data_IF_533436589777
#
_entry.id   IF_533436589777
#
_cell.length_a   1.000
_cell.length_b   1.000
_cell.length_c   1.000
_cell.angle_alpha   90.00
_cell.angle_beta   90.00
_cell.angle_gamma   90.00
#
_symmetry.space_group_name_H-M   'P 1'
#
loop_
_entity.id
_entity.type
_entity.pdbx_description
1 polymer ?
#
# COMPACT_ATOMS: atom_id res chain seq x y z
N UNK A 1 3.50 -21.49 5.82
CA UNK A 1 2.88 -21.23 4.61
C UNK A 1 2.26 -20.21 4.18
N UNK A 2 3.22 -19.79 3.30
CA UNK A 2 2.07 -18.75 2.57
C UNK A 2 1.57 -18.78 1.52
N UNK A 3 1.05 -19.89 1.14
CA UNK A 3 0.37 -19.81 0.52
C UNK A 3 0.35 -19.59 -1.13
N UNK A 4 1.23 -19.96 -1.67
CA UNK A 4 1.83 -18.72 -3.05
C UNK A 4 0.86 -19.75 -4.26
N UNK A 5 0.65 -19.15 -5.05
CA UNK A 5 -0.49 -20.03 -6.32
C UNK A 5 0.80 -20.26 -7.29
N UNK A 6 2.03 -19.40 -7.41
CA UNK A 6 2.95 -19.13 -8.07
C UNK A 6 4.56 -19.94 -7.37
N UNK A 7 5.13 -20.48 -7.88
CA UNK A 7 6.53 -20.89 -7.97
C UNK A 7 7.36 -19.75 -7.09
N UNK A 8 7.47 -19.42 -5.63
CA UNK A 8 8.16 -18.71 -5.06
C UNK A 8 8.56 -18.98 -4.04
N UNK A 9 10.10 -18.59 -3.73
CA UNK A 9 10.86 -19.62 -2.52
C UNK A 9 11.01 -17.82 -1.48
N UNK A 10 10.33 -18.14 -0.17
CA UNK A 10 10.58 -17.27 0.79
C UNK A 10 11.91 -17.43 1.84
N UNK A 11 12.72 -16.48 1.65
CA UNK A 11 13.37 -16.17 2.81
C UNK A 11 12.80 -15.77 4.16
N UNK A 12 13.31 -16.45 5.16
CA UNK A 12 12.52 -15.93 5.90
C UNK A 12 13.67 -16.80 7.41
N UNK A 13 13.51 -15.32 8.72
CA UNK A 13 14.17 -15.67 9.96
C UNK A 13 13.56 -15.81 11.22
N UNK A 14 14.07 -16.16 11.86
CA UNK A 14 13.42 -16.41 13.67
C UNK A 14 14.10 -16.06 14.08
N UNK A 15 13.44 -15.18 15.43
CA UNK A 15 14.27 -14.55 16.54
C UNK A 15 13.76 -15.04 17.64
N UNK A 16 14.70 -15.10 18.67
CA UNK A 16 14.07 -15.00 20.22
C UNK A 16 13.48 -13.72 20.86
N UNK A 17 13.71 -12.97 20.40
CA UNK A 17 13.03 -11.50 20.70
C UNK A 17 12.70 -10.43 19.93
N UNK A 18 11.84 -9.41 19.54
CA UNK A 18 11.33 -8.91 18.98
C UNK A 18 12.19 -8.07 17.86
N UNK A 19 12.39 -8.54 16.53
CA UNK A 19 13.39 -7.65 15.68
C UNK A 19 13.67 -6.19 15.70
N UNK A 20 12.15 -5.53 16.01
CA UNK A 20 11.31 -4.44 15.91
C UNK A 20 11.63 -3.65 17.16
N UNK A 21 11.85 -2.01 17.15
CA UNK A 21 12.07 -1.08 17.99
C UNK A 21 10.96 0.18 17.37
N UNK A 22 9.70 -0.15 18.33
CA UNK A 22 8.74 0.93 17.46
C UNK A 22 8.86 2.32 18.75
N UNK A 23 8.66 3.90 18.04
CA UNK A 23 8.50 4.46 19.08
C UNK A 23 7.38 4.69 19.08
N UNK A 24 7.26 5.37 20.42
CA UNK A 24 5.48 5.16 20.84
C UNK A 24 5.38 6.25 21.06
N UNK A 25 6.39 7.56 20.12
CA UNK A 25 5.88 8.89 20.40
C UNK A 25 4.76 9.18 18.70
N UNK A 26 5.48 8.28 17.60
CA UNK A 26 5.50 8.43 16.32
C UNK A 26 4.59 7.26 15.64
N UNK A 27 4.94 6.34 15.97
CA UNK A 27 4.61 4.82 15.59
C UNK A 27 5.85 4.44 14.69
N UNK A 28 6.91 5.27 14.49
CA UNK A 28 7.94 5.09 13.65
C UNK A 28 8.76 3.68 14.47
N UNK A 29 9.23 2.90 13.14
CA UNK A 29 10.12 1.50 13.80
C UNK A 29 11.04 1.44 13.13
N UNK A 30 11.99 0.75 13.65
CA UNK A 30 13.79 0.49 13.06
C UNK A 30 13.83 -0.93 13.34
N UNK A 31 14.41 -1.72 12.58
CA UNK A 31 15.02 -2.90 12.75
C UNK A 31 16.06 -3.04 13.81
N UNK A 32 16.39 -3.42 14.87
CA UNK A 32 17.26 -3.94 15.65
C UNK A 32 18.24 -4.58 15.23
N UNK A 33 19.78 -4.24 15.79
CA UNK A 33 20.84 -4.77 15.77
C UNK A 33 20.99 -6.47 16.26
N UNK A 34 19.80 -7.21 16.46
CA UNK A 34 19.82 -8.40 16.84
C UNK A 34 19.80 -9.93 15.50
N UNK A 35 20.85 -10.57 16.38
CA UNK A 35 20.80 -12.07 15.11
C UNK A 35 19.77 -13.00 15.04
N UNK A 36 19.26 -13.74 14.08
CA UNK A 36 18.46 -14.35 14.34
C UNK A 36 19.35 -15.79 14.85
N UNK A 37 18.24 -16.72 15.74
CA UNK A 37 18.86 -17.88 15.71
C UNK A 37 18.90 -19.23 14.83
N UNK A 38 17.60 -19.03 13.59
CA UNK A 38 17.60 -19.64 12.71
C UNK A 38 17.30 -18.80 11.61
N UNK A 39 17.73 -19.63 10.38
CA UNK A 39 17.40 -18.63 9.08
C UNK A 39 17.13 -19.80 7.69
N UNK A 40 16.16 -20.17 7.12
CA UNK A 40 16.07 -21.08 6.22
C UNK A 40 14.85 -19.86 5.22
N UNK A 41 14.77 -21.20 3.88
CA UNK A 41 14.05 -20.26 3.00
C UNK A 41 12.39 -21.52 3.07
N UNK A 42 11.59 -21.38 2.23
CA UNK A 42 10.65 -22.28 1.59
C UNK A 42 10.53 -23.06 0.90
N UNK A 43 9.70 -23.95 0.62
CA UNK A 43 9.81 -24.59 -0.79
C UNK A 43 9.09 -23.27 -1.92
N UNK A 44 9.36 -23.98 -3.00
CA UNK A 44 8.77 -23.23 -4.28
C UNK A 44 7.12 -22.60 -3.88
N UNK A 45 6.58 -23.51 -2.87
CA UNK A 45 4.81 -23.29 -2.92
C UNK A 45 4.82 -22.28 -1.32
N UNK A 46 6.48 -21.69 -0.80
CA UNK A 46 5.91 -21.26 0.30
C UNK A 46 6.06 -21.73 1.51
N UNK A 47 6.24 -23.40 1.36
CA UNK A 47 5.64 -24.53 2.74
C UNK A 47 7.62 -24.88 3.07
N UNK A 48 7.26 -24.40 4.54
CA UNK A 48 8.34 -25.10 4.61
C UNK A 48 7.97 -25.87 6.67
N UNK A 49 9.19 -26.97 6.34
CA UNK A 49 8.77 -28.37 7.61
C UNK A 49 10.35 -28.48 8.00
N UNK A 50 10.06 -28.52 9.13
CA UNK A 50 11.61 -29.02 9.58
C UNK A 50 11.04 -29.81 11.06
N UNK A 51 12.08 -30.28 11.66
CA UNK A 51 12.09 -30.72 12.77
C UNK A 51 13.62 -30.55 13.17
N UNK A 52 13.61 -30.64 14.79
CA UNK A 52 14.85 -30.82 15.62
C UNK A 52 15.23 -29.37 15.71
N UNK A 53 15.10 -28.26 15.54
CA UNK A 53 15.64 -26.93 15.47
C UNK A 53 15.54 -26.74 17.28
N UNK A 54 16.45 -26.59 17.42
CA UNK A 54 17.12 -26.45 18.60
C UNK A 54 16.75 -24.86 19.34
N UNK A 55 15.88 -24.56 20.08
CA UNK A 55 15.19 -23.63 20.68
C UNK A 55 16.20 -23.32 22.55
N UNK A 56 16.31 -22.42 22.92
CA UNK A 56 16.58 -22.44 24.62
C UNK A 56 15.47 -22.63 25.09
N UNK A 57 15.60 -23.42 26.12
CA UNK A 57 14.47 -24.09 26.86
C UNK A 57 13.68 -23.34 27.59
N UNK A 58 13.80 -22.30 27.66
CA UNK A 58 13.23 -20.43 28.89
C UNK A 58 12.48 -19.81 27.43
N UNK A 59 12.61 -20.29 26.32
CA UNK A 59 12.09 -19.64 25.08
C UNK A 59 10.59 -19.87 25.11
N UNK A 60 9.80 -19.17 25.53
CA UNK A 60 8.11 -19.62 24.75
C UNK A 60 7.29 -18.82 23.91
N UNK A 61 8.30 -18.23 23.47
CA UNK A 61 7.84 -16.90 22.15
C UNK A 61 8.58 -17.11 21.09
N UNK A 62 8.50 -16.61 20.25
CA UNK A 62 9.88 -16.63 18.67
C UNK A 62 8.75 -15.32 17.89
N UNK A 63 9.59 -14.62 16.71
CA UNK A 63 9.18 -14.03 16.38
C UNK A 63 9.96 -14.48 14.84
N UNK A 64 8.79 -14.57 13.70
CA UNK A 64 9.13 -14.99 12.24
C UNK A 64 8.92 -13.93 11.29
N UNK A 65 10.44 -13.11 10.97
CA UNK A 65 10.23 -12.32 10.20
C UNK A 65 11.00 -12.77 8.64
N UNK A 66 10.17 -12.34 7.50
CA UNK A 66 10.13 -12.51 6.20
C UNK A 66 10.30 -11.12 5.27
N UNK A 67 11.01 -11.40 4.35
CA UNK A 67 11.38 -10.42 3.32
C UNK A 67 10.98 -10.08 2.39
N UNK A 68 10.00 -10.92 2.25
CA UNK A 68 8.71 -11.05 1.18
C UNK A 68 7.56 -9.78 1.31
N UNK A 69 7.29 -8.93 0.11
CA UNK A 69 6.28 -7.59 0.27
C UNK A 69 5.41 -8.65 0.29
N UNK A 70 4.11 -7.84 1.36
CA UNK A 70 2.50 -8.65 1.09
C UNK A 70 2.38 -9.50 2.26
N UNK A 71 3.44 -9.68 2.77
CA UNK A 71 3.69 -11.03 4.07
C UNK A 71 3.43 -9.98 5.64
N UNK A 72 2.63 -10.77 6.37
CA UNK A 72 3.03 -10.17 7.77
C UNK A 72 4.14 -10.69 7.98
N UNK A 73 5.26 -9.44 9.00
CA UNK A 73 6.44 -9.60 9.28
C UNK A 73 6.56 -8.31 9.96
N UNK A 74 7.44 -8.58 11.10
CA UNK A 74 7.96 -9.67 12.29
C UNK A 74 6.26 -10.15 12.71
N UNK A 75 6.38 -11.62 13.14
CA UNK A 75 5.15 -12.21 13.40
C UNK A 75 5.42 -12.75 14.89
N UNK A 76 4.64 -12.09 15.69
CA UNK A 76 4.88 -12.83 16.94
C UNK A 76 4.31 -14.87 17.18
N UNK A 77 4.94 -15.63 17.32
CA UNK A 77 4.83 -17.30 17.62
C UNK A 77 4.86 -17.43 19.03
N UNK A 78 3.67 -18.74 19.30
CA UNK A 78 3.76 -19.41 20.57
C UNK A 78 4.41 -20.52 20.48
N UNK A 79 5.28 -21.12 21.08
CA UNK A 79 6.00 -22.66 21.11
C UNK A 79 4.64 -23.19 22.32
N UNK A 80 4.11 -23.89 21.17
CA UNK A 80 3.17 -25.07 21.96
C UNK A 80 3.54 -26.34 23.09
N UNK A 81 2.73 -26.42 23.87
CA UNK A 81 2.77 -28.03 24.45
C UNK A 81 3.93 -29.17 24.13
N UNK A 82 3.38 -28.92 22.53
CA UNK A 82 4.64 -30.10 21.84
C UNK A 82 5.70 -29.89 21.53
N UNK A 83 6.45 -28.62 22.05
CA UNK A 83 7.20 -28.02 21.28
C UNK A 83 7.61 -27.27 20.16
N UNK A 84 6.08 -27.34 18.95
CA UNK A 84 6.21 -27.17 17.98
C UNK A 84 5.36 -25.46 17.97
N UNK A 85 6.51 -24.53 16.75
CA UNK A 85 6.06 -23.75 15.71
C UNK A 85 4.99 -23.55 14.78
N UNK A 86 3.85 -23.23 14.38
CA UNK A 86 3.29 -23.45 13.27
C UNK A 86 2.79 -21.86 12.57
N UNK A 87 2.78 -21.47 11.48
CA UNK A 87 2.28 -20.07 10.88
C UNK A 87 1.82 -20.92 9.34
N UNK A 88 0.51 -20.28 9.43
CA UNK A 88 -0.38 -19.85 8.13
C UNK A 88 -0.58 -18.54 7.76
N UNK A 89 0.03 -17.71 6.63
CA UNK A 89 -0.21 -16.54 6.46
C UNK A 89 -1.52 -16.23 5.84
N UNK A 90 -2.73 -16.89 5.45
CA UNK A 90 -3.62 -16.82 5.19
C UNK A 90 -5.16 -16.97 6.65
N UNK A 91 -4.35 -17.76 7.60
CA UNK A 91 -5.29 -18.40 8.65
C UNK A 91 -5.24 -16.85 9.58
N UNK A 92 -3.45 -16.72 9.68
CA UNK A 92 -3.29 -15.29 10.12
C UNK A 92 -3.90 -13.94 9.92
N UNK A 93 -3.78 -13.66 8.64
CA UNK A 93 -4.81 -12.36 7.88
C UNK A 93 -6.17 -13.28 8.36
N UNK A 94 -6.60 -14.23 8.07
CA UNK A 94 -8.09 -14.32 8.19
C UNK A 94 -8.40 -13.90 9.36
N UNK A 95 -7.77 -14.50 10.70
CA UNK A 95 -8.12 -13.82 11.86
C UNK A 95 -8.04 -12.42 12.55
N UNK A 96 -6.96 -11.73 11.83
CA UNK A 96 -7.02 -10.28 11.98
C UNK A 96 -8.43 -9.63 10.97
N UNK A 97 -8.47 -10.22 10.43
CA UNK A 97 -10.05 -9.31 9.76
C UNK A 97 -10.94 -9.82 10.29
N UNK A 98 -11.19 -10.58 10.86
CA UNK A 98 -12.42 -11.43 11.67
C UNK A 98 -12.25 -10.13 12.92
N UNK A 99 -11.52 -10.54 13.99
CA UNK A 99 -10.95 -9.21 14.74
C UNK A 99 -11.53 -7.74 14.05
N UNK A 100 -10.95 -7.15 13.49
CA UNK A 100 -11.26 -6.01 12.88
C UNK A 100 -12.62 -5.81 12.75
N UNK A 101 -13.19 -6.73 12.01
CA UNK A 101 -15.00 -6.61 11.48
C UNK A 101 -15.64 -7.12 13.00
N UNK A 102 -15.43 -6.97 13.99
CA UNK A 102 -15.69 -7.06 15.33
C UNK A 102 -16.42 -6.02 15.83
N UNK A 103 -17.62 -5.64 15.87
CA UNK A 103 -17.91 -4.37 15.80
C UNK A 103 -18.17 -4.10 16.94
N UNK A 104 -17.46 -2.75 17.51
CA UNK A 104 -17.58 -2.08 19.12
C UNK A 104 -18.59 -2.12 19.18
N UNK A 105 -19.19 -2.43 20.04
CA UNK A 105 -20.88 -2.20 20.42
C UNK A 105 -21.25 -1.03 20.42
N UNK A 106 -21.85 -0.23 19.30
CA UNK A 106 -22.23 1.32 19.25
C UNK A 106 -23.86 0.54 18.72
N UNK A 107 -24.95 0.75 18.56
CA UNK A 107 -25.77 0.71 18.48
C UNK A 107 -26.36 0.96 17.52
N UNK A 108 -26.95 0.66 16.48
CA UNK A 108 -27.66 0.13 15.05
C UNK A 108 -27.80 1.58 14.30
N UNK A 109 -27.38 2.38 14.16
CA UNK A 109 -27.66 3.68 13.09
C UNK A 109 -26.00 3.29 12.73
N UNK A 110 -26.05 3.12 10.96
CA UNK A 110 -25.21 3.18 10.14
C UNK A 110 -23.68 4.54 10.32
N UNK A 111 -23.42 4.53 10.76
CA UNK A 111 -21.93 5.65 11.28
C UNK A 111 -21.77 5.35 9.62
N UNK A 112 -22.56 6.80 9.32
CA UNK A 112 -21.76 7.10 8.19
C UNK A 112 -20.33 8.55 8.80
N UNK A 113 -19.38 8.13 8.30
CA UNK A 113 -17.62 8.63 9.23
C UNK A 113 -17.83 10.12 8.33
N UNK A 114 -17.14 11.08 8.64
CA UNK A 114 -17.19 12.33 8.33
C UNK A 114 -15.70 11.85 7.44
N UNK A 115 -15.71 13.01 6.42
CA UNK A 115 -14.81 13.15 5.31
C UNK A 115 -15.23 14.92 4.76
N UNK A 116 -13.73 15.56 4.09
CA UNK A 116 -14.12 16.42 3.42
C UNK A 116 -14.70 16.29 2.52
N UNK A 117 -15.72 17.92 2.49
CA UNK A 117 -16.60 18.03 0.94
C UNK A 117 -15.22 17.90 -0.27
N UNK A 118 -13.85 17.93 -0.11
CA UNK A 118 -12.88 17.87 -1.31
C UNK A 118 -12.50 16.73 -1.76
N UNK A 119 -13.33 15.73 -1.63
CA UNK A 119 -13.31 14.06 -1.73
C UNK A 119 -14.44 13.68 -2.60
N UNK A 120 -14.73 13.09 -3.31
CA UNK A 120 -15.78 12.47 -4.45
C UNK A 120 -15.63 10.61 -4.01
N UNK A 121 -16.62 10.61 -3.13
CA UNK A 121 -16.63 8.55 -3.02
C UNK A 121 -17.19 8.64 -4.13
N UNK A 122 -16.80 6.68 -4.97
CA UNK A 122 -17.16 6.36 -5.35
C UNK A 122 -18.61 5.85 -5.17
N UNK A 123 -19.21 5.28 -6.42
CA UNK A 123 -20.82 5.01 -6.06
C UNK A 123 -21.18 3.85 -4.74
N UNK A 124 -21.43 4.28 -4.02
CA UNK A 124 -22.00 3.25 -2.69
C UNK A 124 -20.66 2.82 -2.12
N UNK A 125 -19.95 3.65 -1.80
CA UNK A 125 -18.27 3.10 -1.35
C UNK A 125 -18.73 4.01 -0.02
N UNK A 126 -18.25 3.05 1.32
CA UNK A 126 -18.34 3.22 2.79
C UNK A 126 -17.33 2.00 3.31
N UNK A 127 -16.62 2.69 4.66
CA UNK A 127 -15.51 1.71 5.19
C UNK A 127 -16.29 1.46 6.96
N UNK A 128 -15.11 0.51 6.99
CA UNK A 128 -15.37 0.10 8.57
C UNK A 128 -14.24 1.26 9.63
N UNK A 129 -14.36 1.02 10.45
CA UNK A 129 -13.61 1.58 11.75
C UNK A 129 -12.36 2.00 11.43
N UNK A 130 -12.15 0.87 10.83
CA UNK A 130 -10.40 0.27 10.49
C UNK A 130 -10.01 1.27 8.89
N UNK A 131 -10.94 1.57 8.23
CA UNK A 131 -11.05 2.32 7.13
C UNK A 131 -10.83 1.26 6.16
N UNK A 132 -11.57 0.08 5.87
CA UNK A 132 -11.71 -1.18 5.36
C UNK A 132 -12.55 -0.75 3.97
N UNK A 133 -12.45 -0.17 2.95
CA UNK A 133 -13.15 0.04 1.90
C UNK A 133 -14.38 -1.24 1.91
N UNK A 134 -15.56 -1.28 1.53
CA UNK A 134 -16.74 -2.01 0.93
C UNK A 134 -17.26 -2.54 -0.02
N UNK A 135 -16.11 -1.64 -1.12
CA UNK A 135 -16.34 -1.78 -2.68
C UNK A 135 -15.03 -2.44 -3.39
N UNK A 136 -14.02 -2.96 -1.94
CA UNK A 136 -13.16 -3.95 -2.58
C UNK A 136 -13.66 -5.22 -3.28
N UNK A 137 -12.83 -5.70 -4.20
CA UNK A 137 -12.92 -6.50 -5.19
C UNK A 137 -13.14 -7.91 -4.57
N UNK A 138 -13.94 -8.93 -4.76
CA UNK A 138 -14.28 -10.32 -3.59
C UNK A 138 -13.08 -11.43 -3.86
N UNK A 139 -12.33 -11.13 -4.80
CA UNK A 139 -10.67 -11.84 -5.02
C UNK A 139 -9.97 -10.98 -5.35
N UNK A 140 -8.81 -11.41 -4.51
CA UNK A 140 -7.38 -10.82 -4.48
C UNK A 140 -6.78 -10.84 -5.62
N UNK A 141 -6.40 -9.47 -5.92
CA UNK A 141 -5.81 -9.02 -7.60
C UNK A 141 -4.20 -9.43 -7.03
N UNK A 142 -3.45 -10.00 -6.19
CA UNK A 142 -2.42 -9.99 -5.92
C UNK A 142 -1.26 -10.15 -7.67
N UNK A 143 -0.16 -9.54 -7.39
CA UNK A 143 0.70 -9.17 -8.66
C UNK A 143 1.81 -10.33 -8.57
N UNK A 144 2.44 -10.94 -9.60
CA UNK A 144 3.11 -11.69 -9.97
C UNK A 144 4.34 -11.88 -8.71
N UNK A 145 4.88 -13.16 -8.86
CA UNK A 145 5.87 -12.84 -7.43
C UNK A 145 7.03 -12.06 -7.63
N UNK A 146 7.56 -12.18 -9.25
CA UNK A 146 8.78 -11.40 -9.71
C UNK A 146 8.59 -9.58 -9.56
N UNK A 147 7.51 -9.54 -9.79
CA UNK A 147 7.02 -7.92 -9.34
C UNK A 147 6.78 -7.51 -8.31
N UNK A 148 6.43 -8.50 -7.44
CA UNK A 148 6.40 -8.56 -5.87
C UNK A 148 7.58 -7.50 -5.77
N UNK A 149 8.96 -8.73 -5.91
CA UNK A 149 10.31 -8.79 -6.14
C UNK A 149 10.96 -7.87 -6.19
N UNK A 150 10.42 -7.11 -7.40
CA UNK A 150 10.99 -6.46 -8.21
C UNK A 150 10.58 -4.46 -7.74
N UNK A 151 9.30 -5.06 -6.92
CA UNK A 151 8.87 -3.86 -6.37
C UNK A 151 9.61 -3.77 -4.73
N UNK A 152 9.67 -4.64 -3.94
CA UNK A 152 10.12 -4.83 -3.01
C UNK A 152 11.87 -4.51 -2.97
N UNK A 153 12.65 -4.23 -3.96
CA UNK A 153 14.32 -4.07 -4.53
C UNK A 153 13.97 -2.74 -4.65
N UNK A 154 13.42 -1.79 -4.91
CA UNK A 154 12.90 -0.72 -5.16
C UNK A 154 12.07 0.25 -3.90
N UNK A 155 11.37 -0.18 -3.31
CA UNK A 155 10.64 0.44 -2.14
C UNK A 155 11.25 -0.52 -0.77
N UNK A 156 12.14 -0.90 -0.80
CA UNK A 156 12.84 -1.47 0.81
C UNK A 156 13.56 -0.45 1.82
N UNK A 157 12.30 0.00 2.74
CA UNK A 157 12.41 0.75 3.85
C UNK A 157 13.45 0.43 4.64
N UNK A 158 13.80 -1.50 4.81
CA UNK A 158 14.65 -2.52 5.40
C UNK A 158 16.26 -1.61 5.10
N UNK A 159 16.78 -1.19 4.00
CA UNK A 159 17.33 -1.41 3.08
C UNK A 159 18.37 0.31 3.42
N UNK A 160 17.49 1.09 4.02
CA UNK A 160 18.21 2.37 4.17
C UNK A 160 18.04 2.94 2.57
N UNK A 161 17.29 2.93 2.11
CA UNK A 161 17.69 3.34 0.40
C UNK A 161 16.78 4.76 0.31
N UNK A 162 17.81 5.73 -0.14
CA UNK A 162 17.15 6.81 -0.78
C UNK A 162 16.85 6.52 -2.23
N UNK A 163 15.88 6.50 -2.57
CA UNK A 163 15.52 6.05 -4.32
C UNK A 163 15.91 7.04 -4.81
N UNK A 164 16.26 8.15 -4.30
CA UNK A 164 16.15 9.76 -5.48
C UNK A 164 18.13 9.61 -5.54
N UNK A 165 18.60 8.84 -4.67
CA UNK A 165 20.12 8.81 -5.02
C UNK A 165 20.46 7.68 -5.76
N UNK A 166 19.92 6.61 -5.36
CA UNK A 166 19.89 5.13 -6.09
C UNK A 166 19.59 5.06 -7.66
N UNK A 167 18.63 5.93 -7.41
CA UNK A 167 17.46 5.96 -9.36
C UNK A 167 17.25 7.30 -9.64
N UNK A 168 18.15 8.20 -9.52
CA UNK A 168 18.10 9.78 -10.24
C UNK A 168 17.27 9.45 -11.39
N UNK A 169 17.23 8.95 -12.71
CA UNK A 169 16.69 8.32 -13.63
C UNK A 169 14.82 8.66 -13.71
N UNK A 170 14.67 8.23 -12.10
CA UNK A 170 12.92 8.41 -11.95
C UNK A 170 12.90 9.71 -11.88
N UNK A 171 13.79 10.87 -11.44
CA UNK A 171 13.08 12.38 -11.09
C UNK A 171 13.48 13.16 -12.46
N UNK A 172 13.81 12.29 -13.50
CA UNK A 172 14.29 13.03 -14.91
C UNK A 172 12.40 14.01 -15.27
N UNK A 173 12.73 15.04 -15.28
CA UNK A 173 11.66 15.93 -16.19
C UNK A 173 11.03 15.17 -17.32
N UNK A 174 11.37 14.46 -17.89
CA UNK A 174 10.65 13.84 -19.10
C UNK A 174 9.79 12.50 -19.04
N UNK A 175 10.02 12.19 -17.42
CA UNK A 175 9.59 10.84 -16.73
C UNK A 175 8.10 11.37 -15.88
N UNK A 176 6.70 10.70 -15.86
CA UNK A 176 5.84 11.32 -15.24
C UNK A 176 5.32 9.81 -14.30
N UNK A 177 4.66 10.18 -13.55
CA UNK A 177 4.15 9.75 -11.94
C UNK A 177 2.87 9.33 -12.59
N UNK A 178 2.19 9.93 -13.45
CA UNK A 178 0.52 10.19 -13.81
C UNK A 178 0.74 9.21 -14.80
N UNK A 179 -0.61 8.52 -15.44
CA UNK A 179 -1.04 7.31 -16.60
C UNK A 179 -1.66 7.69 -17.14
N UNK A 180 -1.33 8.06 -18.28
CA UNK A 180 -1.85 8.12 -19.87
C UNK A 180 -2.46 7.01 -20.24
N UNK A 181 -3.73 7.67 -20.61
CA UNK A 181 -4.46 6.52 -21.28
C UNK A 181 -4.58 6.70 -22.63
N UNK A 182 -3.93 5.83 -23.30
CA UNK A 182 -4.10 5.13 -25.03
C UNK A 182 -5.10 5.26 -25.68
N UNK A 183 -6.21 4.29 -24.69
CA UNK A 183 -6.91 3.59 -25.53
C UNK A 183 -7.76 3.01 -24.37
N UNK A 184 -9.12 2.85 -24.81
CA UNK A 184 -10.50 2.78 -23.30
C UNK A 184 -10.13 1.75 -22.54
N UNK A 185 -9.97 1.97 -21.52
CA UNK A 185 -9.79 0.94 -20.41
C UNK A 185 -10.57 0.68 -19.46
N UNK A 186 -10.92 -0.17 -18.77
CA UNK A 186 -10.74 -0.19 -17.49
C UNK A 186 -9.68 -0.19 -16.25
N UNK A 187 -9.66 0.26 -15.19
CA UNK A 187 -8.58 0.27 -14.19
C UNK A 187 -8.73 -0.07 -12.53
N UNK A 188 -7.70 -0.61 -12.06
CA UNK A 188 -7.72 -0.77 -10.62
C UNK A 188 -6.27 -0.19 -9.96
N UNK A 189 -6.92 0.13 -8.45
CA UNK A 189 -5.90 0.53 -7.75
C UNK A 189 -5.49 -0.78 -6.79
N UNK A 190 -4.62 -1.44 -6.53
CA UNK A 190 -4.12 -2.09 -5.87
C UNK A 190 -3.26 -2.19 -4.98
N UNK A 191 -4.08 -2.42 -3.41
CA UNK A 191 -2.90 -2.63 -2.37
C UNK A 191 -1.84 -3.96 -2.10
N UNK A 192 -0.22 -3.20 -2.25
CA UNK A 192 0.59 -4.35 -1.69
C UNK A 192 0.93 -4.01 -0.70
N UNK A 193 1.59 -2.80 -0.13
CA UNK A 193 2.58 -2.41 1.01
C UNK A 193 2.24 -0.89 1.82
N UNK A 194 2.38 -1.13 2.89
CA UNK A 194 3.15 0.60 3.59
C UNK A 194 3.81 0.28 4.69
N UNK A 195 4.84 1.12 4.73
CA UNK A 195 5.97 0.89 5.98
C UNK A 195 5.79 2.69 6.36
N UNK A 196 4.92 3.41 6.13
CA UNK A 196 4.37 4.46 6.71
C UNK A 196 4.11 4.44 8.54
N UNK A 197 4.42 5.27 9.21
CA UNK A 197 3.69 5.47 10.48
C UNK A 197 2.55 6.19 10.34
N UNK A 198 2.22 6.85 9.43
CA UNK A 198 1.14 7.50 9.35
C UNK A 198 -0.04 7.20 8.81
N UNK A 199 -1.02 7.02 8.98
CA UNK A 199 -2.28 7.03 8.64
C UNK A 199 -2.73 7.58 6.96
N UNK A 200 -2.23 7.06 6.48
CA UNK A 200 -2.44 7.69 4.96
C UNK A 200 -3.99 7.38 4.18
N UNK A 201 -4.25 8.25 3.53
CA UNK A 201 -5.85 8.21 2.86
C UNK A 201 -5.55 8.15 1.10
N UNK A 202 -5.36 7.35 0.39
CA UNK A 202 -5.02 7.28 -1.03
C UNK A 202 -6.14 7.51 -1.99
N UNK A 203 -6.05 7.86 -3.05
CA UNK A 203 -7.14 8.16 -4.17
C UNK A 203 -6.40 8.96 -5.80
N UNK A 204 -7.59 9.42 -6.66
CA UNK A 204 -7.05 9.47 -7.71
C UNK A 204 -7.69 10.58 -8.23
N UNK A 205 -7.16 11.29 -9.35
CA UNK A 205 -8.22 12.36 -10.48
C UNK A 205 -7.61 11.89 -11.89
N UNK A 206 -8.57 12.68 -12.56
CA UNK A 206 -8.15 12.68 -14.17
C UNK A 206 -8.05 13.99 -14.32
N UNK A 207 -7.39 14.15 -15.95
CA UNK A 207 -7.65 15.21 -16.47
C UNK A 207 -7.08 15.09 -18.12
N UNK A 208 -7.60 15.57 -18.68
CA UNK A 208 -7.12 15.80 -20.42
C UNK A 208 -5.78 15.43 -20.73
N UNK A 209 -5.17 14.68 -21.26
CA UNK A 209 -3.69 13.94 -21.58
C UNK A 209 -2.72 15.60 -22.05
N UNK A 210 -3.77 16.44 -22.80
CA UNK A 210 -3.60 17.79 -23.56
C UNK A 210 -3.45 18.90 -22.48
N UNK A 211 -3.47 18.81 -21.29
CA UNK A 211 -3.84 19.56 -20.17
C UNK A 211 -2.55 19.37 -19.25
N UNK A 212 -2.69 21.26 -18.75
CA UNK A 212 -2.04 21.14 -17.14
C UNK A 212 -3.11 21.20 -16.64
N UNK A 213 -2.70 20.11 -15.12
CA UNK A 213 -4.31 19.65 -14.42
C UNK A 213 -3.31 21.28 -13.14
N UNK A 214 -4.59 21.64 -12.56
CA UNK A 214 -4.88 23.02 -11.23
C UNK A 214 -5.67 21.79 -10.33
N UNK A 215 -5.33 22.37 -9.13
CA UNK A 215 -5.94 22.27 -8.19
C UNK A 215 -7.56 22.31 -7.99
N UNK A 216 -8.02 23.55 -8.50
CA UNK A 216 -9.17 24.01 -9.04
C UNK A 216 -10.19 22.89 -9.92
N UNK A 217 -9.52 22.16 -11.00
CA UNK A 217 -9.64 21.72 -11.86
C UNK A 217 -9.40 19.83 -11.96
N UNK A 218 -9.20 19.47 -10.85
CA UNK A 218 -9.37 18.05 -10.37
C UNK A 218 -10.37 17.60 -9.56
N UNK A 219 -10.78 16.77 -9.57
CA UNK A 219 -11.73 16.23 -9.18
C UNK A 219 -10.97 15.25 -8.30
N UNK A 220 -11.49 14.85 -7.01
CA UNK A 220 -10.25 13.97 -5.66
C UNK A 220 -11.16 12.87 -5.45
N UNK A 221 -11.11 11.87 -6.16
CA UNK A 221 -11.19 10.39 -6.06
C UNK A 221 -11.05 9.49 -5.07
N UNK A 222 -11.53 9.32 -3.72
CA UNK A 222 -11.47 8.27 -2.95
C UNK A 222 -10.73 6.75 -3.76
N UNK A 223 -9.99 6.32 -2.84
CA UNK A 223 -9.89 4.62 -3.49
C UNK A 223 -9.96 3.86 -1.87
N UNK A 224 -8.89 4.54 -1.32
CA UNK A 224 -8.82 3.74 -0.25
C UNK A 224 -8.59 4.25 1.13
N UNK A 225 -9.38 4.53 2.30
CA UNK A 225 -9.41 5.38 3.20
C UNK A 225 -8.36 5.42 4.24
N UNK A 226 -7.77 4.43 4.39
CA UNK A 226 -6.60 4.17 4.84
C UNK A 226 -5.72 2.74 4.19
N UNK A 227 -4.67 3.13 3.87
CA UNK A 227 -3.45 2.82 3.19
C UNK A 227 -2.33 2.22 3.92
N UNK A 228 -3.14 1.16 5.17
CA UNK A 228 -2.31 0.59 5.66
C UNK A 228 -2.80 -0.64 5.78
N UNK A 229 -1.24 -1.62 6.19
CA UNK A 229 -1.48 -2.99 6.02
C UNK A 229 -2.01 -3.44 7.53
N UNK A 230 -3.44 -4.56 7.34
CA UNK A 230 -4.00 -5.25 8.75
C UNK A 230 -2.59 -5.45 9.54
N UNK A 231 -2.19 -5.84 9.27
CA UNK A 231 -0.51 -6.67 9.97
C UNK A 231 0.38 -5.22 10.15
N UNK A 232 -0.11 -3.83 10.70
CA UNK A 232 0.93 -2.96 10.42
C UNK A 232 1.42 -3.11 11.87
N UNK A 233 2.95 -2.66 12.16
CA UNK A 233 3.31 -3.09 12.97
C UNK A 233 3.13 -2.51 14.52
N UNK A 234 2.46 -1.22 14.27
CA UNK A 234 2.16 -0.32 15.22
C UNK A 234 0.59 0.61 14.87
N UNK A 235 -0.58 0.01 16.07
CA UNK A 235 -1.92 0.82 15.51
C UNK A 235 -2.84 -0.23 14.92
N UNK A 236 -3.67 0.62 13.79
CA UNK A 236 -4.95 0.26 13.09
C UNK A 236 -4.34 0.15 12.02
N UNK A 237 -4.66 -1.60 10.98
CA UNK A 237 -4.68 -1.54 9.62
C UNK A 237 -5.89 -2.11 9.15
N UNK A 238 -6.23 -2.31 7.60
CA UNK A 238 -7.12 -1.97 7.04
C UNK A 238 -7.04 -3.08 5.66
N UNK A 239 -5.61 -2.91 5.19
CA UNK A 239 -5.99 -3.79 4.09
C UNK A 239 -4.59 -4.55 3.96
N UNK A 240 -5.13 -5.68 3.07
CA UNK A 240 -4.06 -6.91 2.56
C UNK A 240 -3.53 -7.14 1.23
N UNK A 241 -2.35 -7.37 0.69
CA UNK A 241 -1.64 -7.84 0.01
C UNK A 241 -2.51 -8.15 -1.25
N UNK A 242 -2.84 -7.30 -2.17
CA UNK A 242 -3.88 -7.87 -3.25
C UNK A 242 -5.58 -7.62 -3.20
N UNK A 243 -5.49 -6.57 -2.03
CA UNK A 243 -7.00 -5.63 -1.77
C UNK A 243 -7.16 -4.86 -3.44
N UNK A 244 -8.32 -5.06 -3.91
CA UNK A 244 -8.69 -4.35 -5.08
C UNK A 244 -9.48 -3.19 -5.30
N UNK A 245 -9.53 -2.20 -5.62
CA UNK A 245 -10.76 -1.25 -6.17
C UNK A 245 -10.95 -0.95 -7.58
N UNK A 246 -11.82 -1.15 -8.04
CA UNK A 246 -12.09 -0.91 -9.33
C UNK A 246 -12.39 0.44 -9.39
N UNK A 247 -11.29 1.44 -10.50
CA UNK A 247 -11.37 2.57 -10.23
C UNK A 247 -13.00 3.21 -11.38
N UNK A 248 -13.11 4.09 -11.20
CA UNK A 248 -14.26 4.57 -12.21
C UNK A 248 -14.03 6.00 -12.86
N UNK A 249 -14.15 6.03 -14.35
CA UNK A 249 -13.76 7.66 -14.75
C UNK A 249 -14.75 8.49 -13.94
N UNK A 250 -14.61 10.06 -14.00
CA UNK A 250 -15.97 10.55 -13.74
C UNK A 250 -15.95 11.61 -14.97
N UNK A 251 -17.16 11.67 -15.79
CA UNK A 251 -17.37 12.33 -17.08
C UNK A 251 -18.09 13.67 -16.74
N UNK A 252 -17.37 14.67 -16.40
CA UNK A 252 -18.10 16.19 -16.43
C UNK A 252 -19.10 15.94 -17.19
N UNK A 253 -18.99 15.95 -18.59
CA UNK A 253 -20.19 16.32 -19.55
C UNK A 253 -21.43 15.59 -18.99
N UNK A 254 -21.37 14.61 -18.07
CA UNK A 254 -22.83 13.74 -17.92
C UNK A 254 -22.88 13.75 -16.44
N UNK A 255 -21.88 14.16 -15.70
CA UNK A 255 -21.94 14.36 -14.54
C UNK A 255 -22.05 12.62 -13.92
N UNK A 256 -21.54 11.82 -14.19
CA UNK A 256 -21.37 10.29 -13.58
C UNK A 256 -20.09 9.53 -13.96
N UNK A 257 -20.41 8.42 -12.65
CA UNK A 257 -19.05 7.77 -13.24
C UNK A 257 -19.29 6.91 -14.07
N UNK A 258 -18.37 6.48 -14.88
CA UNK A 258 -17.99 4.92 -15.89
C UNK A 258 -16.77 4.32 -15.72
N UNK A 259 -17.54 3.30 -15.69
CA UNK A 259 -16.41 2.05 -15.90
C UNK A 259 -14.90 1.97 -16.50
N UNK A 260 -15.28 2.43 -17.69
CA UNK A 260 -13.94 3.12 -18.72
C UNK A 260 -13.16 3.94 -18.43
N UNK A 261 -12.10 4.39 -19.03
CA UNK A 261 -11.24 5.61 -18.89
C UNK A 261 -10.99 5.64 -19.98
N UNK A 262 -11.41 6.83 -20.87
CA UNK A 262 -11.62 6.80 -22.22
C UNK A 262 -9.51 7.55 -22.36
N UNK A 263 -9.70 6.95 -23.85
CA UNK A 263 -8.49 7.38 -24.68
C UNK A 263 -8.43 9.26 -24.35
N UNK A 264 -6.99 9.88 -24.21
CA UNK A 264 -6.69 10.84 -24.12
C UNK A 264 -7.32 11.39 -22.40
N UNK A 265 -7.40 10.55 -21.41
CA UNK A 265 -7.69 10.77 -20.08
C UNK A 265 -6.20 10.78 -19.60
N UNK A 266 -5.71 11.24 -18.45
CA UNK A 266 -4.60 10.91 -17.56
C UNK A 266 -4.60 10.73 -16.06
N UNK A 267 -4.69 9.88 -15.49
CA UNK A 267 -4.83 9.59 -14.29
C UNK A 267 -3.74 10.06 -13.21
N UNK A 268 -3.81 10.87 -12.35
CA UNK A 268 -2.91 11.16 -11.34
C UNK A 268 -3.45 10.68 -10.30
N UNK A 269 -2.46 10.79 -9.08
CA UNK A 269 -2.56 10.00 -7.71
C UNK A 269 -2.66 10.85 -6.79
N UNK A 270 -3.19 10.81 -5.40
CA UNK A 270 -3.17 11.58 -4.66
C UNK A 270 -2.72 10.76 -3.25
N UNK A 271 -1.73 11.14 -2.19
CA UNK A 271 -1.74 10.65 -1.05
C UNK A 271 -1.70 11.84 -0.17
N UNK A 272 -3.02 11.31 0.84
CA UNK A 272 -3.72 12.83 2.13
C UNK A 272 -2.40 12.39 3.30
N UNK A 273 -1.42 12.66 3.76
CA UNK A 273 -0.63 12.29 4.62
C UNK A 273 -1.25 12.83 6.00
N UNK A 274 -2.15 11.70 7.05
CA UNK A 274 -2.47 11.31 8.34
C UNK A 274 -4.11 11.95 7.75
N UNK A 275 -4.51 11.16 6.57
CA UNK A 275 -5.92 11.68 6.42
C UNK A 275 -7.29 10.75 7.36
N UNK A 276 -6.57 9.77 7.86
CA UNK A 276 -7.38 8.66 8.37
C UNK A 276 -7.39 8.82 9.85
N UNK A 277 -8.44 8.98 10.16
CA UNK A 277 -8.35 8.82 12.06
C UNK A 277 -8.25 7.76 12.25
N UNK A 278 -7.20 7.14 13.16
CA UNK A 278 -6.82 5.80 14.10
C UNK A 278 -7.59 5.77 15.36
N UNK A 279 -7.54 6.98 15.68
CA UNK A 279 -8.02 6.65 16.88
C UNK A 279 -9.06 8.34 17.26
N UNK A 280 -10.07 8.30 18.49
CA UNK A 280 -10.76 9.93 18.20
C UNK A 280 -10.17 10.76 18.96
N UNK A 281 -10.05 11.63 18.72
CA UNK A 281 -9.37 13.19 18.18
C UNK A 281 -9.85 14.52 18.24
N UNK A 282 -9.89 15.58 18.44
CA UNK A 282 -10.17 17.04 18.97
C UNK A 282 -12.35 16.81 18.00
N UNK A 283 -12.70 16.21 18.42
CA UNK A 283 -13.88 16.15 18.28
C UNK A 283 -14.17 15.34 16.89
N UNK A 284 -13.55 14.60 16.47
CA UNK A 284 -13.48 13.35 15.11
C UNK A 284 -13.39 11.95 15.87
N UNK A 285 -13.99 10.94 15.05
CA UNK A 285 -13.95 9.69 15.23
C UNK A 285 -13.43 9.04 14.61
N UNK A 286 -12.84 7.64 15.45
CA UNK A 286 -11.80 6.75 14.15
C UNK A 286 -12.83 6.78 13.08
N UNK A 287 -12.00 6.19 12.26
CA UNK A 287 -12.45 5.95 10.56
C UNK A 287 -13.01 6.89 9.87
N UNK A 288 -12.78 8.64 11.00
CA UNK A 288 -13.43 9.76 10.49
C UNK A 288 -11.97 10.09 9.17
N UNK A 289 -12.19 10.72 8.14
CA UNK A 289 -11.19 11.02 7.10
C UNK A 289 -11.02 12.60 7.71
N UNK A 290 -9.73 12.97 7.55
CA UNK A 290 -9.53 14.50 8.32
C UNK A 290 -8.40 15.14 7.15
N UNK A 291 -8.27 16.47 7.74
CA UNK A 291 -7.18 17.38 6.78
C UNK A 291 -5.79 17.13 6.58
N UNK A 292 -5.23 16.36 7.97
CA UNK A 292 -4.04 15.64 7.93
C UNK A 292 -3.03 16.71 7.83
N UNK A 293 -1.74 16.26 7.03
CA UNK A 293 -0.55 16.82 6.58
C UNK A 293 -0.96 17.86 5.39
N UNK A 294 -1.74 17.31 4.75
CA UNK A 294 -2.16 18.08 3.23
C UNK A 294 -2.05 16.43 2.42
N UNK A 295 -2.48 17.11 1.50
CA UNK A 295 -2.41 16.20 -0.53
C UNK A 295 -0.86 16.51 -0.98
N UNK A 296 -0.77 15.02 -1.28
CA UNK A 296 0.94 14.68 -1.95
C UNK A 296 0.12 14.17 -3.61
N UNK A 297 0.48 15.13 -4.04
CA UNK A 297 -0.19 14.84 -5.70
C UNK A 297 1.10 13.94 -6.59
N UNK A 298 1.36 13.13 -7.52
CA UNK A 298 1.41 12.39 -8.65
C UNK A 298 2.17 13.32 -9.47
N UNK A 299 1.05 14.40 -10.22
CA UNK A 299 1.76 15.64 -10.79
C UNK A 299 2.39 16.63 -9.58
N UNK A 300 3.50 16.58 -10.23
CA UNK A 300 4.51 17.71 -9.10
C UNK A 300 4.55 18.65 -8.88
N UNK A 301 3.87 19.55 -9.97
CA UNK A 301 2.93 20.80 -10.42
C UNK A 301 2.02 21.13 -9.60
N UNK A 302 1.37 19.96 -8.98
CA UNK A 302 0.18 20.58 -7.93
C UNK A 302 0.75 20.27 -6.39
N UNK A 303 1.88 20.15 -6.05
CA UNK A 303 2.97 19.79 -4.68
C UNK A 303 3.54 21.75 -4.08
N UNK A 304 3.00 21.85 -2.93
CA UNK A 304 3.75 22.90 -2.23
C UNK A 304 5.36 22.32 -2.58
N UNK A 305 5.58 24.03 -2.93
CA UNK A 305 7.30 24.03 -2.75
C UNK A 305 7.89 23.83 -1.75
N UNK A 306 9.15 22.75 -1.73
CA UNK A 306 10.10 22.91 -0.39
C UNK A 306 10.70 24.54 0.43
N UNK A 307 10.86 24.68 1.35
CA UNK A 307 11.45 25.23 2.16
C UNK A 307 12.25 25.97 1.18
N UNK A 308 13.10 25.37 0.20
CA UNK A 308 13.98 25.53 -0.85
C UNK A 308 13.59 26.46 -1.94
N UNK A 309 12.53 26.53 -2.25
CA UNK A 309 11.92 26.78 -3.51
C UNK A 309 11.23 25.47 -4.17
N UNK A 310 12.20 24.21 -4.36
CA UNK A 310 12.32 23.51 -5.09
C UNK A 310 10.59 22.47 -5.10
N UNK A 311 10.25 22.10 -6.19
CA UNK A 311 8.82 21.48 -5.92
C UNK A 311 9.64 20.32 -6.27
N UNK A 312 8.67 19.38 -4.84
CA UNK A 312 9.04 17.68 -5.13
C UNK A 312 8.03 17.03 -5.56
N UNK A 313 8.77 15.67 -6.42
CA UNK A 313 8.06 14.53 -6.80
C UNK A 313 7.84 13.79 -5.47
N UNK A 314 6.40 13.62 -5.32
CA UNK A 314 6.17 12.60 -4.32
C UNK A 314 5.59 11.25 -4.82
N UNK A 315 5.41 10.61 -5.70
CA UNK A 315 5.12 9.61 -6.11
C UNK A 315 6.06 9.15 -6.82
N UNK A 316 6.27 7.56 -7.79
CA UNK A 316 6.82 7.58 -8.45
C UNK A 316 6.17 6.02 -8.99
N UNK A 317 5.97 5.96 -10.30
CA UNK A 317 5.51 5.23 -11.01
C UNK A 317 6.49 4.70 -12.09
N UNK A 318 6.66 3.00 -11.77
CA UNK A 318 7.34 2.52 -12.48
C UNK A 318 6.64 1.13 -13.34
N UNK A 319 6.50 1.17 -14.72
CA UNK A 319 5.94 -0.23 -15.46
C UNK A 319 6.42 -1.41 -15.67
N UNK A 320 5.91 -2.39 -15.06
CA UNK A 320 6.50 -3.60 -15.67
C UNK A 320 6.16 -3.87 -17.18
N UNK A 321 7.74 -3.94 -17.15
CA UNK A 321 7.82 -4.34 -18.97
C UNK A 321 7.23 -5.63 -19.40
N UNK A 322 7.30 -6.80 -19.01
CA UNK A 322 7.06 -7.88 -19.23
C UNK A 322 4.99 -7.89 -19.72
N UNK A 323 4.31 -7.34 -18.75
CA UNK A 323 2.72 -7.46 -19.28
C UNK A 323 2.33 -5.90 -19.76
N UNK A 324 2.82 -4.71 -19.45
CA UNK A 324 2.50 -3.59 -19.82
C UNK A 324 0.96 -2.87 -19.29
N UNK A 325 0.79 -3.99 -18.34
CA UNK A 325 -0.72 -3.81 -17.82
C UNK A 325 -0.57 -3.18 -16.40
N UNK A 326 0.37 -3.61 -15.74
CA UNK A 326 0.96 -3.34 -14.21
C UNK A 326 1.83 -2.31 -14.02
N UNK A 327 1.08 -1.06 -13.22
CA UNK A 327 2.04 0.03 -13.01
C UNK A 327 2.19 -0.02 -11.38
N UNK A 328 3.94 -0.32 -11.23
CA UNK A 328 3.79 -0.13 -9.12
C UNK A 328 4.14 1.42 -8.98
N UNK A 329 3.37 1.89 -7.94
CA UNK A 329 3.44 3.08 -7.66
C UNK A 329 4.00 3.18 -6.07
N UNK A 330 5.16 4.14 -5.77
CA UNK A 330 5.32 4.57 -4.62
C UNK A 330 4.99 5.90 -4.41
N UNK A 331 4.59 6.38 -2.68
CA UNK A 331 3.84 7.22 -2.23
C UNK A 331 4.62 7.64 -1.16
N UNK A 332 5.46 8.80 -1.25
CA UNK A 332 6.42 10.04 0.17
C UNK A 332 5.33 10.97 0.57
N UNK A 333 4.85 10.64 2.34
CA UNK A 333 3.99 10.96 2.43
C UNK A 333 4.96 12.51 3.47
N UNK A 334 6.32 12.28 3.77
CA UNK A 334 6.85 13.53 4.68
C UNK A 334 8.05 13.56 3.88
N UNK A 335 9.52 13.44 4.01
CA UNK A 335 10.85 13.80 3.66
C UNK A 335 12.02 13.05 3.32
N UNK A 336 11.55 11.91 3.86
CA UNK A 336 12.72 10.67 3.94
C UNK A 336 13.16 9.84 2.75
N UNK A 337 12.39 10.16 1.38
CA UNK A 337 12.19 10.20 0.18
C UNK A 337 12.68 8.49 -0.30
N UNK A 338 11.91 7.58 0.63
CA UNK A 338 11.96 6.26 0.20
C UNK A 338 10.49 5.88 -0.42
N UNK A 339 9.62 6.45 -0.53
CA UNK A 339 8.52 6.47 -1.61
C UNK A 339 7.35 4.98 -0.88
N UNK A 340 8.04 4.78 0.30
CA UNK A 340 7.76 3.33 0.65
C UNK A 340 6.33 3.43 1.67
N UNK A 341 6.11 4.60 2.04
CA UNK A 341 4.55 5.34 2.75
C UNK A 341 3.44 4.58 2.41
N UNK A 342 3.02 4.15 1.06
CA UNK A 342 2.10 3.65 0.12
C UNK A 342 2.60 3.12 -0.83
N UNK A 343 2.70 1.76 -0.98
CA UNK A 343 3.33 1.06 -2.52
C UNK A 343 1.60 0.39 -2.94
N UNK A 344 1.73 0.34 -3.99
CA UNK A 344 0.05 -0.08 -4.76
C UNK A 344 0.95 -0.62 -6.31
N UNK A 345 -0.11 -1.01 -6.92
CA UNK A 345 -0.09 -1.36 -8.48
C UNK A 345 -1.34 -0.86 -9.03
N UNK A 346 -0.97 -0.70 -9.89
CA UNK A 346 -2.44 -0.45 -11.11
C UNK A 346 -2.22 -1.53 -12.17
N UNK A 347 -3.58 -2.25 -11.99
CA UNK A 347 -3.71 -3.06 -13.34
C UNK A 347 -4.52 -2.47 -13.91
N UNK A 348 -4.11 -2.45 -15.34
CA UNK A 348 -5.22 -1.57 -16.54
C UNK A 348 -5.49 -3.08 -17.48
N UNK A 349 -6.59 -3.09 -17.91
CA UNK A 349 -7.00 -4.30 -18.32
C UNK A 349 -6.83 -4.31 -19.87
N UNK A 350 -6.80 -3.58 -20.35
CA UNK A 350 -6.47 -3.40 -22.09
C UNK A 350 -4.96 -3.32 -22.28
N UNK A 351 -4.30 -4.13 -22.77
CA UNK A 351 -3.23 -4.52 -23.24
C UNK A 351 -3.03 -2.85 -24.16
N UNK A 352 -1.81 -2.67 -23.74
CA UNK A 352 -0.94 -1.10 -24.93
C UNK A 352 -2.12 -0.06 -24.43
N UNK A 353 -2.76 0.01 -23.40
CA UNK A 353 -3.91 1.24 -23.04
C UNK A 353 -3.08 2.56 -22.13
N UNK A 354 -1.51 2.35 -22.17
CA UNK A 354 -0.64 3.50 -21.31
C UNK A 354 0.46 3.44 -22.71
N UNK A 355 0.67 4.79 -22.36
CA UNK A 355 1.59 5.60 -22.67
C UNK A 355 3.28 4.97 -22.63
N UNK A 356 3.57 3.59 -22.76
CA UNK A 356 4.96 3.27 -22.46
C UNK A 356 6.22 4.34 -22.29
N UNK A 357 6.71 5.46 -23.34
CA UNK A 357 7.93 5.98 -23.36
C UNK A 357 7.75 7.26 -21.97
N UNK A 358 6.80 7.57 -21.46
CA UNK A 358 7.19 8.32 -20.18
C UNK A 358 6.63 7.83 -18.93
N UNK A 359 6.23 6.73 -18.52
CA UNK A 359 6.52 5.94 -17.50
C UNK A 359 7.86 5.23 -17.46
N UNK A 360 8.83 5.34 -16.78
CA UNK A 360 9.90 4.67 -16.13
C UNK A 360 9.96 2.87 -16.32
N UNK A 361 10.78 2.30 -16.62
CA UNK A 361 10.12 0.77 -16.24
C UNK A 361 10.64 0.58 -14.88
N UNK A 362 10.09 -0.50 -14.46
CA UNK A 362 10.54 -1.19 -12.87
C UNK A 362 11.81 -1.98 -13.35
N UNK A 363 12.61 -1.93 -12.54
CA UNK A 363 13.92 -2.73 -12.70
C UNK A 363 13.67 -4.48 -12.35
N UNK A 364 14.69 -5.21 -12.93
CA UNK A 364 14.26 -6.15 -12.94
C UNK A 364 15.92 -7.25 -12.29
#
# INVERSE_FOLDING_TARGET
DYGFKEEYTVLFEIYDQDPIEVNDKDGSWKKKEVEPFYRAATDKHGKFSEDGISIPADISEVWLSSDYLGTASPVKLTINADHRISFNQNDYVKSLLEKASTPISRGATANQHKYLDVWTLLPGMDWDDNGRPNNLSKEKNIPPADVLYNIKSIFDKAGGRNIHDNYPEFFNGDMISDIPITKDTEVSLVFVNSSAAWYNTVGYYTYPTSEIPTIENIKRILAFPNASPIYKTAGVGALVCGDEVKLKYWNEDTGKFEDKFPKGVTIGWYLQGMGFRSTPSNGDSQGDLVKGMGPRYSTTILNEPGKDGVQRQRTISLRDSKSNQIVAIGFEDNIDLDYCDAIFYVHIAEKDAIDEGVIPELPT
#
